data_IF_568542173021
#
_entry.id   IF_568542173021
#
_cell.length_a   1.000
_cell.length_b   1.000
_cell.length_c   1.000
_cell.angle_alpha   90.00
_cell.angle_beta   90.00
_cell.angle_gamma   90.00
#
_symmetry.space_group_name_H-M   'P 1'
#
loop_
_entity.id
_entity.type
_entity.pdbx_description
1 polymer ?
#
# COMPACT_ATOMS: atom_id res chain seq x y z
N UNK A 1 8.01 -0.13 -16.37
CA UNK A 1 9.37 -1.53 -15.54
C UNK A 1 8.70 -2.06 -14.25
N UNK A 2 9.08 -1.26 -13.44
CA UNK A 2 8.28 -1.31 -12.33
C UNK A 2 6.71 -2.04 -12.11
N UNK A 3 5.69 -1.33 -12.78
CA UNK A 3 4.35 -1.68 -12.73
C UNK A 3 4.23 -2.97 -13.49
N UNK A 4 4.59 -3.79 -14.62
CA UNK A 4 4.47 -4.69 -15.29
C UNK A 4 5.64 -5.64 -14.02
N UNK A 5 6.32 -5.43 -13.89
CA UNK A 5 6.97 -6.62 -13.05
C UNK A 5 6.12 -7.20 -11.64
N UNK A 6 5.45 -5.85 -11.29
CA UNK A 6 4.11 -6.61 -10.13
C UNK A 6 3.15 -7.19 -10.66
N UNK A 7 2.36 -7.25 -11.89
CA UNK A 7 1.48 -7.60 -12.98
C UNK A 7 2.29 -8.91 -13.36
N UNK A 8 3.58 -9.12 -13.40
CA UNK A 8 4.01 -10.60 -13.77
C UNK A 8 3.78 -11.50 -13.08
N UNK A 9 4.52 -10.78 -11.47
CA UNK A 9 4.65 -12.08 -10.01
C UNK A 9 2.73 -11.74 -9.72
N UNK A 10 1.86 -10.75 -9.71
CA UNK A 10 0.57 -11.04 -9.26
C UNK A 10 -0.43 -10.48 -10.47
N UNK A 11 -0.54 -11.52 -11.20
CA UNK A 11 -2.08 -11.35 -12.39
C UNK A 11 -2.88 -10.64 -12.29
N UNK A 12 -2.47 -9.56 -12.59
CA UNK A 12 -3.42 -8.13 -12.67
C UNK A 12 -3.68 -7.11 -13.46
N UNK A 13 -4.93 -7.25 -13.62
CA UNK A 13 -5.49 -5.56 -14.82
C UNK A 13 -4.74 -4.59 -14.16
N UNK A 14 -4.51 -3.58 -14.89
CA UNK A 14 -4.97 -2.24 -13.99
C UNK A 14 -5.84 -1.18 -14.67
N UNK A 15 -6.88 -0.75 -14.87
CA UNK A 15 -7.79 0.24 -15.51
C UNK A 15 -8.09 1.54 -14.42
N UNK A 16 -7.53 2.71 -15.25
CA UNK A 16 -7.40 3.89 -14.80
C UNK A 16 -8.60 4.60 -14.90
N UNK A 17 -9.31 5.16 -13.48
CA UNK A 17 -10.33 5.68 -13.44
C UNK A 17 -10.01 6.85 -13.16
N UNK A 18 -10.70 8.11 -14.04
CA UNK A 18 -9.92 9.27 -14.18
C UNK A 18 -11.80 9.81 -12.63
N UNK A 19 -12.27 9.27 -12.26
CA UNK A 19 -13.72 9.32 -11.72
C UNK A 19 -12.80 9.43 -10.16
N UNK A 20 -12.69 10.68 -9.04
CA UNK A 20 -12.46 10.81 -7.43
C UNK A 20 -11.70 9.62 -6.95
N UNK A 21 -11.36 10.27 -6.14
CA UNK A 21 -10.25 9.38 -5.28
C UNK A 21 -10.61 8.38 -4.16
N UNK A 22 -11.71 8.01 -4.63
CA UNK A 22 -12.64 7.20 -3.13
C UNK A 22 -13.18 5.76 -3.16
N UNK A 23 -12.96 5.18 -4.59
CA UNK A 23 -13.05 3.50 -4.54
C UNK A 23 -12.10 2.67 -5.08
N UNK A 24 -11.29 2.32 -4.27
CA UNK A 24 -10.41 1.06 -4.27
C UNK A 24 -11.76 -0.09 -4.30
N UNK A 25 -12.51 0.26 -3.64
CA UNK A 25 -13.40 -1.33 -3.91
C UNK A 25 -14.65 -1.21 -5.07
N UNK A 26 -15.04 -2.16 -5.73
CA UNK A 26 -15.67 -2.48 -6.85
C UNK A 26 -17.13 -2.30 -6.02
N UNK A 27 -18.06 -1.44 -6.35
CA UNK A 27 -19.62 -1.51 -6.12
C UNK A 27 -19.62 -2.78 -6.57
N UNK A 28 -20.68 -3.59 -5.65
CA UNK A 28 -20.87 -4.62 -6.21
C UNK A 28 -21.52 -5.11 -7.08
N UNK A 29 -21.15 -6.06 -7.83
CA UNK A 29 -21.13 -6.71 -8.98
C UNK A 29 -20.50 -7.43 -9.73
N UNK A 30 -20.26 -8.84 -9.25
CA UNK A 30 -19.26 -9.84 -9.78
C UNK A 30 -18.62 -9.73 -11.00
N UNK A 31 -16.96 -9.21 -11.16
CA UNK A 31 -16.25 -9.76 -12.21
C UNK A 31 -15.44 -10.49 -11.36
N UNK A 32 -15.14 -11.79 -12.19
CA UNK A 32 -13.83 -12.53 -11.98
C UNK A 32 -12.78 -11.94 -12.58
N UNK A 33 -11.87 -11.18 -11.74
CA UNK A 33 -10.96 -10.26 -12.34
C UNK A 33 -10.29 -9.49 -11.41
N UNK A 34 -9.00 -9.73 -11.64
CA UNK A 34 -8.03 -9.07 -10.55
C UNK A 34 -7.64 -7.70 -11.27
N UNK A 35 -8.44 -6.91 -11.19
CA UNK A 35 -8.53 -5.25 -12.10
C UNK A 35 -8.37 -4.09 -11.20
N UNK A 36 -7.57 -3.36 -11.27
CA UNK A 36 -7.33 -2.67 -9.99
C UNK A 36 -7.25 -0.95 -10.50
N UNK A 37 -8.86 -0.54 -10.05
CA UNK A 37 -8.51 0.79 -10.01
C UNK A 37 -7.74 2.27 -9.85
N UNK A 38 -6.71 2.73 -10.69
CA UNK A 38 -5.88 4.00 -10.15
C UNK A 38 -6.39 4.89 -10.65
N UNK A 39 -6.14 6.31 -10.20
CA UNK A 39 -6.19 7.15 -9.79
C UNK A 39 -5.49 7.75 -10.92
N UNK A 40 -4.65 7.43 -11.62
CA UNK A 40 -3.53 8.09 -12.44
C UNK A 40 -3.06 7.08 -13.22
N UNK A 41 -2.79 7.51 -14.47
CA UNK A 41 -2.34 6.63 -15.85
C UNK A 41 -0.21 5.86 -15.30
N UNK A 42 -0.19 4.61 -14.86
CA UNK A 42 0.81 4.39 -14.45
C UNK A 42 2.21 4.86 -15.35
N UNK A 43 3.11 5.05 -14.40
CA UNK A 43 3.96 5.18 -15.38
C UNK A 43 4.36 7.08 -15.74
N UNK A 44 2.85 7.57 -15.70
CA UNK A 44 2.82 8.71 -16.48
C UNK A 44 2.87 9.85 -15.36
N UNK A 45 4.07 10.30 -14.73
CA UNK A 45 3.92 11.68 -13.53
C UNK A 45 2.86 12.87 -13.76
N UNK A 46 1.93 13.07 -13.09
CA UNK A 46 0.89 14.46 -13.41
C UNK A 46 0.26 14.20 -12.14
N UNK A 47 0.10 15.89 -11.60
CA UNK A 47 -0.89 16.50 -10.40
C UNK A 47 -1.04 15.51 -9.31
N UNK A 48 -0.19 15.52 -8.28
CA UNK A 48 -0.21 14.94 -7.09
C UNK A 48 0.69 13.57 -7.04
N UNK A 49 0.77 12.81 -8.27
CA UNK A 49 0.95 11.42 -8.60
C UNK A 49 2.50 11.19 -8.88
N UNK A 50 3.76 11.31 -8.30
CA UNK A 50 4.97 11.53 -8.79
C UNK A 50 5.42 9.76 -8.73
N UNK A 51 6.29 9.25 -9.29
CA UNK A 51 6.15 7.82 -9.68
C UNK A 51 6.71 6.93 -8.68
N UNK A 52 7.12 7.43 -7.58
CA UNK A 52 7.35 7.01 -6.05
C UNK A 52 5.95 6.82 -5.55
N UNK A 53 5.01 7.85 -5.44
CA UNK A 53 3.45 7.51 -5.33
C UNK A 53 2.94 6.88 -5.81
N UNK A 54 3.22 6.59 -7.19
CA UNK A 54 2.65 5.67 -8.02
C UNK A 54 3.36 4.49 -7.25
N UNK A 55 3.81 3.88 -7.13
CA UNK A 55 4.79 2.90 -6.77
C UNK A 55 4.47 2.49 -5.25
N UNK A 56 3.87 3.37 -4.78
CA UNK A 56 3.52 3.64 -3.57
C UNK A 56 1.85 2.50 -3.39
N UNK A 57 1.22 3.34 -3.95
CA UNK A 57 -0.04 3.46 -4.32
C UNK A 57 -0.29 1.96 -5.12
N UNK A 58 0.52 1.29 -6.43
CA UNK A 58 0.62 0.36 -6.83
C UNK A 58 0.40 -1.05 -5.98
N UNK A 59 1.52 -0.96 -5.22
CA UNK A 59 1.88 -1.90 -3.97
C UNK A 59 1.08 -2.59 -3.32
N UNK A 60 -0.09 -1.21 -2.29
CA UNK A 60 -1.12 -1.44 -1.56
C UNK A 60 -2.18 -1.63 -2.23
N UNK A 61 -2.21 -1.75 -3.61
CA UNK A 61 -3.57 -2.52 -4.20
C UNK A 61 -3.52 -3.26 -4.41
N UNK A 62 -2.23 -3.93 -4.90
CA UNK A 62 -1.74 -5.70 -5.24
C UNK A 62 -2.15 -6.29 -3.83
N UNK A 63 -1.41 -5.71 -2.58
CA UNK A 63 -2.08 -6.06 -1.21
C UNK A 63 -3.28 -6.24 -0.95
N UNK A 64 -4.53 -5.57 -1.50
CA UNK A 64 -5.93 -6.11 -1.56
C UNK A 64 -6.23 -7.12 -2.44
N UNK A 65 -5.37 -7.21 -3.85
CA UNK A 65 -5.80 -8.63 -4.63
C UNK A 65 -5.25 -10.01 -3.53
N UNK A 66 -3.84 -10.10 -3.15
CA UNK A 66 -3.82 -10.75 -2.39
C UNK A 66 -4.64 -11.08 -1.41
N UNK A 67 -5.27 -9.92 -0.24
CA UNK A 67 -6.76 -10.49 0.36
C UNK A 67 -7.50 -10.62 0.44
N UNK A 68 -8.46 -10.62 -1.33
CA UNK A 68 -9.31 -10.79 -1.89
C UNK A 68 -9.35 -12.61 -2.48
N UNK A 69 -7.81 -12.78 -2.46
CA UNK A 69 -7.74 -14.01 -3.15
C UNK A 69 -7.98 -15.38 -1.57
N UNK A 70 -7.07 -14.49 -0.61
CA UNK A 70 -7.12 -15.56 0.74
C UNK A 70 -8.25 -15.67 1.57
N UNK A 71 -8.71 -14.36 1.85
CA UNK A 71 -9.93 -13.92 2.70
C UNK A 71 -11.46 -14.16 2.07
N UNK A 72 -11.26 -13.62 0.26
CA UNK A 72 -12.98 -13.01 0.05
C UNK A 72 -13.21 -12.07 -0.13
N UNK A 73 -13.29 -11.16 -0.58
CA UNK A 73 -14.25 -9.81 -1.02
C UNK A 73 -15.05 -9.38 0.07
N UNK A 74 -16.17 -10.80 0.49
CA UNK A 74 -17.17 -10.55 1.22
C UNK A 74 -16.78 -9.83 2.73
N UNK A 75 -15.51 -10.82 3.43
CA UNK A 75 -15.51 -10.29 4.87
C UNK A 75 -14.28 -9.03 4.86
N UNK A 76 -13.95 -9.01 3.95
CA UNK A 76 -12.86 -7.53 4.06
C UNK A 76 -14.02 -6.41 4.07
N UNK A 77 -15.51 -6.82 3.59
CA UNK A 77 -16.58 -5.26 3.25
C UNK A 77 -17.54 -5.32 4.66
N UNK A 78 -17.39 -6.80 5.08
CA UNK A 78 -18.40 -7.27 6.11
C UNK A 78 -18.50 -6.24 7.20
N UNK A 79 -17.72 -5.52 7.72
CA UNK A 79 -17.98 -4.35 8.46
C UNK A 79 -16.80 -3.29 8.70
N UNK A 80 -17.21 -2.14 9.71
CA UNK A 80 -16.13 -1.16 10.24
C UNK A 80 -14.84 -1.68 10.98
N UNK A 81 -14.89 -2.82 11.06
CA UNK A 81 -13.51 -3.50 11.86
C UNK A 81 -12.87 -4.74 10.77
N UNK A 82 -13.61 -4.78 9.98
CA UNK A 82 -12.95 -5.66 9.02
C UNK A 82 -12.25 -5.23 7.89
N UNK A 83 -13.16 -3.82 7.30
CA UNK A 83 -12.48 -2.86 6.60
C UNK A 83 -10.87 -2.03 7.09
N UNK A 84 -11.24 -1.80 8.48
CA UNK A 84 -10.17 -0.88 8.88
C UNK A 84 -9.34 -2.49 9.13
N UNK A 85 -9.45 -3.40 9.27
CA UNK A 85 -8.28 -4.33 9.15
C UNK A 85 -7.30 -4.74 8.26
N UNK A 86 -8.21 -4.76 6.95
CA UNK A 86 -7.74 -4.98 5.59
C UNK A 86 -6.93 -4.02 5.35
N UNK A 87 -7.47 -2.67 5.31
CA UNK A 87 -6.74 -1.54 5.30
C UNK A 87 -5.53 -1.18 5.86
N UNK A 88 -5.67 -1.47 6.78
CA UNK A 88 -4.21 -1.46 7.66
C UNK A 88 -3.08 -2.30 7.69
N UNK A 89 -3.60 -3.57 7.12
CA UNK A 89 -2.81 -4.17 6.56
C UNK A 89 -2.11 -4.01 4.85
N UNK A 90 -3.45 -3.41 4.58
CA UNK A 90 -2.63 -2.57 3.38
C UNK A 90 -1.64 -1.10 3.40
N UNK A 91 -2.33 -0.36 4.34
CA UNK A 91 -1.12 1.10 4.87
C UNK A 91 0.12 0.21 4.92
N UNK A 92 0.18 -1.21 5.43
CA UNK A 92 2.00 -1.68 6.17
C UNK A 92 2.72 -1.74 4.91
N UNK A 93 1.83 -1.96 3.62
CA UNK A 93 2.98 -1.79 2.87
C UNK A 93 3.31 -0.35 2.32
N UNK A 94 2.85 0.53 2.67
CA UNK A 94 3.16 1.92 3.03
C UNK A 94 4.18 2.29 4.07
N UNK A 95 4.16 1.90 4.78
CA UNK A 95 5.16 1.80 5.81
C UNK A 95 6.56 1.34 5.86
N UNK A 96 6.35 0.31 4.85
CA UNK A 96 7.55 -0.66 4.46
C UNK A 96 8.46 0.23 3.30
N UNK A 97 7.54 0.68 2.52
CA UNK A 97 8.33 1.25 1.64
C UNK A 97 8.62 2.83 1.98
N UNK A 98 7.88 3.50 2.82
CA UNK A 98 8.48 4.86 3.45
C UNK A 98 9.86 4.64 4.32
N UNK A 99 9.56 3.48 4.57
CA UNK A 99 10.88 3.23 5.67
C UNK A 99 12.41 2.83 4.83
N UNK A 100 11.93 2.07 3.74
CA UNK A 100 13.14 1.50 3.07
C UNK A 100 13.22 2.82 2.20
N UNK A 101 12.35 3.85 1.71
CA UNK A 101 12.84 5.09 1.31
C UNK A 101 13.60 5.83 2.05
N UNK A 102 13.10 6.72 3.22
CA UNK A 102 13.20 7.72 3.71
C UNK A 102 14.22 7.08 5.53
N UNK A 103 14.14 5.84 6.00
CA UNK A 103 14.63 5.53 7.28
C UNK A 103 13.83 5.96 8.52
N UNK A 104 12.61 6.21 8.61
CA UNK A 104 11.72 6.80 9.20
C UNK A 104 10.18 6.09 9.10
N UNK A 105 9.32 5.94 9.81
CA UNK A 105 8.11 5.88 9.53
C UNK A 105 7.12 7.01 9.50
N UNK A 106 6.49 6.96 8.62
CA UNK A 106 5.14 8.61 8.54
C UNK A 106 4.34 8.81 10.50
N UNK A 107 3.93 9.55 10.47
CA UNK A 107 2.70 10.10 11.65
C UNK A 107 1.75 8.60 11.39
N UNK A 108 1.17 7.80 12.20
CA UNK A 108 0.79 6.72 12.04
C UNK A 108 -0.86 7.38 12.04
N UNK A 109 -1.49 8.06 12.75
CA UNK A 109 -2.74 8.66 12.74
C UNK A 109 -2.86 9.18 11.18
N UNK A 110 -2.28 10.00 10.53
CA UNK A 110 -2.15 10.82 9.51
C UNK A 110 -2.40 9.58 8.30
N UNK A 111 -1.75 8.49 8.31
CA UNK A 111 -1.38 7.26 7.70
C UNK A 111 -3.32 6.71 7.92
N UNK A 112 -3.51 6.21 8.76
CA UNK A 112 -5.11 5.77 8.99
C UNK A 112 -6.25 6.52 9.30
N UNK A 113 -5.77 8.04 9.00
CA UNK A 113 -7.23 9.16 8.74
C UNK A 113 -8.36 8.66 7.40
N UNK A 114 -6.83 8.00 6.37
CA UNK A 114 -7.81 7.81 5.19
C UNK A 114 -9.24 6.37 5.41
N UNK A 115 -9.09 5.88 6.42
CA UNK A 115 -9.79 4.98 7.32
C UNK A 115 -11.13 5.83 6.97
N UNK A 116 -11.25 7.01 7.44
CA UNK A 116 -12.44 7.36 7.65
C UNK A 116 -13.87 7.77 6.86
N UNK A 117 -12.43 8.37 4.94
CA UNK A 117 -13.19 8.18 3.28
C UNK A 117 -14.21 6.43 3.69
N UNK A 118 -13.16 4.97 3.90
CA UNK A 118 -14.03 3.99 3.99
C UNK A 118 -14.84 3.67 4.93
N UNK A 119 -15.33 4.66 5.32
CA UNK A 119 -16.64 4.37 6.14
C UNK A 119 -16.43 3.66 7.50
N UNK A 120 -15.26 3.61 7.69
CA UNK A 120 -14.49 3.09 9.29
C UNK A 120 -15.12 3.98 10.57
N UNK A 121 -15.47 3.57 11.74
CA UNK A 121 -15.64 4.38 12.63
C UNK A 121 -14.58 4.29 13.62
N UNK A 122 -14.20 5.54 14.34
CA UNK A 122 -13.26 5.86 15.18
C UNK A 122 -12.38 5.04 15.66
N UNK A 123 -13.49 4.01 16.82
CA UNK A 123 -12.54 3.24 17.74
C UNK A 123 -11.75 1.85 16.84
N UNK A 124 -12.54 1.77 15.32
CA UNK A 124 -11.60 0.79 14.17
C UNK A 124 -10.48 1.45 13.62
N UNK A 125 -10.71 2.70 13.65
CA UNK A 125 -9.30 3.54 13.18
C UNK A 125 -8.18 3.65 14.51
N UNK A 126 -8.40 3.79 15.88
CA UNK A 126 -7.53 3.70 16.41
C UNK A 126 -7.47 2.02 16.82
N UNK A 127 -7.91 1.14 16.60
CA UNK A 127 -7.44 -0.19 16.30
C UNK A 127 -6.14 -0.67 15.30
N UNK A 128 -6.99 0.11 14.18
CA UNK A 128 -6.05 0.38 13.18
C UNK A 128 -4.62 1.18 13.14
N UNK A 129 -4.47 2.12 13.94
CA UNK A 129 -3.43 3.09 14.24
C UNK A 129 -2.10 2.10 15.48
N UNK A 130 -3.24 1.28 16.00
CA UNK A 130 -2.31 0.21 17.07
C UNK A 130 -2.05 -1.04 16.46
N UNK A 131 -2.77 -1.53 15.36
CA UNK A 131 -1.74 -2.67 14.85
C UNK A 131 -0.44 -2.09 13.93
N UNK A 132 -0.37 -1.03 13.14
CA UNK A 132 0.39 -0.31 12.19
C UNK A 132 1.32 0.52 13.42
N UNK A 133 1.12 0.46 14.74
CA UNK A 133 2.09 0.87 15.37
C UNK A 133 3.19 -0.51 15.65
N UNK A 134 2.43 -1.56 15.83
CA UNK A 134 3.05 -2.62 16.31
C UNK A 134 4.04 -3.12 15.27
N UNK A 135 3.55 -2.59 13.66
CA UNK A 135 4.43 -3.28 12.70
C UNK A 135 5.43 -2.12 12.52
N UNK A 136 5.42 -0.69 12.58
CA UNK A 136 6.18 0.61 12.19
C UNK A 136 7.12 -0.39 13.37
N UNK A 137 7.22 -0.85 14.44
CA UNK A 137 8.34 -1.41 15.43
C UNK A 137 8.97 -2.86 14.59
N UNK A 138 8.59 -3.29 14.28
CA UNK A 138 9.04 -4.38 13.50
C UNK A 138 9.96 -4.04 12.27
N UNK A 139 9.26 -3.47 11.08
CA UNK A 139 10.02 -2.63 10.34
C UNK A 139 10.91 -1.89 10.84
N UNK A 140 10.80 -1.31 11.58
CA UNK A 140 12.36 -0.49 11.99
C UNK A 140 14.00 -1.15 12.69
N UNK A 141 13.27 -2.42 12.54
CA UNK A 141 14.34 -3.64 12.85
C UNK A 141 14.54 -4.51 11.60
N UNK A 142 13.90 -4.20 10.43
CA UNK A 142 14.35 -4.97 9.33
C UNK A 142 13.43 -5.52 8.51
N UNK A 143 11.85 -5.83 9.35
CA UNK A 143 10.89 -6.53 8.74
C UNK A 143 10.47 -6.53 7.50
N UNK A 144 10.37 -7.10 6.66
CA UNK A 144 8.79 -6.84 5.87
C UNK A 144 8.05 -7.74 6.21
N UNK A 145 6.83 -8.11 6.06
CA UNK A 145 5.52 -8.89 6.59
C UNK A 145 4.43 -8.81 5.01
N UNK A 146 4.18 -7.77 4.48
CA UNK A 146 3.05 -7.95 3.04
C UNK A 146 4.26 -8.56 1.72
N UNK A 147 3.29 -9.78 1.49
CA UNK A 147 3.93 -10.25 0.00
C UNK A 147 4.33 -8.89 -0.49
N UNK A 148 3.24 -8.38 -1.48
CA UNK A 148 3.44 -7.29 -2.33
C UNK A 148 4.13 -6.56 -2.14
N UNK A 149 5.00 -6.33 -0.86
CA UNK A 149 5.90 -5.05 -0.55
C UNK A 149 7.40 -6.13 -0.74
N UNK A 150 7.44 -7.13 -0.50
CA UNK A 150 8.17 -7.84 -0.48
C UNK A 150 8.91 -8.31 -2.00
N UNK A 151 7.76 -8.52 -3.08
CA UNK A 151 8.59 -8.07 -4.12
C UNK A 151 8.75 -6.97 -5.23
N UNK A 152 7.86 -6.11 -4.47
CA UNK A 152 8.33 -4.76 -4.83
C UNK A 152 9.45 -3.98 -4.34
N UNK A 153 10.20 -4.38 -3.09
CA UNK A 153 11.19 -4.01 -2.42
C UNK A 153 12.26 -4.89 -2.86
N UNK A 154 12.60 -6.27 -2.99
CA UNK A 154 13.22 -6.97 -4.08
C UNK A 154 13.36 -6.10 -5.72
N UNK A 155 12.36 -5.78 -6.41
CA UNK A 155 12.89 -4.94 -7.64
C UNK A 155 13.19 -3.53 -7.76
N UNK A 156 12.86 -2.96 -6.47
CA UNK A 156 13.48 -1.92 -6.24
C UNK A 156 14.89 -1.83 -6.17
N UNK A 157 15.32 -2.69 -4.93
CA UNK A 157 16.93 -3.00 -4.53
C UNK A 157 17.69 -3.26 -6.16
N UNK A 158 16.96 -4.16 -6.89
CA UNK A 158 17.97 -4.59 -8.01
C UNK A 158 18.11 -3.47 -9.07
N UNK A 159 16.69 -2.27 -9.09
CA UNK A 159 17.31 -1.65 -9.72
C UNK A 159 17.15 -0.15 -9.98
N UNK A 160 17.04 0.21 -8.63
CA UNK A 160 17.11 1.72 -7.99
C UNK A 160 17.54 2.05 -7.09
N UNK A 161 19.01 0.75 -6.33
CA UNK A 161 19.11 0.82 -4.73
C UNK A 161 19.70 2.18 -4.11
N UNK A 162 19.76 3.32 -4.93
CA UNK A 162 20.47 4.51 -4.72
C UNK A 162 19.42 5.20 -4.09
N UNK A 163 17.54 4.87 -4.17
CA UNK A 163 17.21 5.27 -3.65
C UNK A 163 16.87 4.81 -2.18
N UNK A 164 17.25 3.65 -1.91
CA UNK A 164 17.36 2.96 -0.73
C UNK A 164 17.67 4.11 0.48
N UNK A 165 17.37 4.54 1.30
CA UNK A 165 17.66 5.15 2.84
C UNK A 165 18.89 4.51 3.04
N UNK A 166 20.13 5.45 2.87
CA UNK A 166 21.19 4.60 3.35
C UNK A 166 21.69 5.39 4.87
N UNK A 167 21.39 4.44 6.37
CA UNK A 167 22.51 4.80 7.85
C UNK A 167 24.05 5.41 7.54
N UNK A 168 24.45 4.87 6.77
CA UNK A 168 26.14 4.90 6.71
C UNK A 168 26.19 6.67 5.84
N UNK A 169 25.61 7.02 5.11
CA UNK A 169 25.62 7.74 3.82
C UNK A 169 25.17 9.11 4.30
N UNK A 170 24.10 9.05 5.66
CA UNK A 170 23.22 9.99 5.84
C UNK A 170 23.47 10.74 7.39
N UNK A 171 24.70 9.86 8.10
CA UNK A 171 25.26 9.69 9.49
C UNK A 171 26.91 10.70 9.29
N UNK A 172 27.63 10.51 7.91
CA UNK A 172 28.64 11.27 7.68
C UNK A 172 28.07 13.06 7.08
N UNK A 173 26.70 13.56 6.77
CA UNK A 173 26.29 14.68 6.30
C UNK A 173 25.62 15.51 7.61
N UNK A 174 26.59 15.53 8.53
CA UNK A 174 26.33 17.03 9.66
C UNK A 174 27.74 17.35 10.31
#
# INVERSE_FOLDING_TARGET
MFWRHMQRCFPTDAVCSHTSPARLFPRAGVAPGHCLHLPFEVGVPRAGWDLWRQVVACTHAVQHVLQFEEDGLEVSLASSAARARSEAEALRCDLELHFWRHGTTPPLWSLAWRLRAQGCHAEDIAGAVHVLALSAASIRQGAVENEASHVALQWLEAHVPHLRWDRAYHSRAR
#
